data_IF_184868142316
#
_entry.id   IF_184868142316
#
_cell.length_a   1.000
_cell.length_b   1.000
_cell.length_c   1.000
_cell.angle_alpha   90.00
_cell.angle_beta   90.00
_cell.angle_gamma   90.00
#
_symmetry.space_group_name_H-M   'P 1'
#
loop_
_entity.id
_entity.type
_entity.pdbx_description
1 polymer ?
#
# COMPACT_ATOMS: atom_id res chain seq x y z
N UNK A 1 -15.21 -11.39 -18.14
CA UNK A 1 -15.54 -10.27 -17.92
C UNK A 1 -14.62 -9.01 -17.78
N UNK A 2 -13.88 -7.93 -18.71
CA UNK A 2 -12.93 -7.07 -18.25
C UNK A 2 -12.86 -5.11 -19.03
N UNK A 3 -14.95 -5.00 -18.42
CA UNK A 3 -15.08 -3.75 -18.55
C UNK A 3 -14.22 -2.44 -18.52
N UNK A 4 -12.90 -2.68 -17.42
CA UNK A 4 -11.89 -1.88 -17.04
C UNK A 4 -12.99 -0.74 -16.03
N UNK A 5 -13.87 -0.71 -15.68
CA UNK A 5 -14.66 -0.22 -14.85
C UNK A 5 -13.75 0.13 -13.11
N UNK A 6 -13.57 -0.67 -12.93
CA UNK A 6 -12.37 -1.12 -11.73
C UNK A 6 -10.97 -0.17 -11.96
N UNK A 7 -10.46 0.44 -13.27
CA UNK A 7 -9.34 1.01 -13.30
C UNK A 7 -10.04 2.46 -13.35
N UNK A 8 -10.93 2.61 -14.20
CA UNK A 8 -11.38 4.15 -13.87
C UNK A 8 -12.06 4.72 -12.48
N UNK A 9 -12.76 3.52 -11.60
CA UNK A 9 -13.58 3.56 -10.01
C UNK A 9 -11.85 4.34 -9.54
N UNK A 10 -10.97 3.89 -9.52
CA UNK A 10 -9.82 4.10 -8.69
C UNK A 10 -8.99 5.22 -8.57
N UNK A 11 -9.30 6.39 -7.48
CA UNK A 11 -8.49 7.28 -7.33
C UNK A 11 -7.17 7.23 -7.46
N UNK A 12 -6.77 6.64 -7.60
CA UNK A 12 -5.35 6.47 -7.38
C UNK A 12 -4.53 5.88 -8.55
N UNK A 13 -5.20 5.21 -9.76
CA UNK A 13 -4.75 5.17 -10.91
C UNK A 13 -3.56 4.04 -10.69
N UNK A 14 -3.62 3.05 -9.83
CA UNK A 14 -2.79 1.92 -9.67
C UNK A 14 -3.16 0.81 -10.19
N UNK A 15 -4.36 0.56 -10.62
CA UNK A 15 -5.08 -0.45 -11.53
C UNK A 15 -4.72 -0.26 -12.90
N UNK A 16 -4.35 -1.34 -13.56
CA UNK A 16 -4.02 -1.95 -14.80
C UNK A 16 -4.39 -3.15 -15.55
N UNK A 17 -4.20 -3.00 -16.82
CA UNK A 17 -4.39 -4.42 -17.48
C UNK A 17 -3.36 -4.73 -17.43
N UNK A 18 -3.05 -6.39 -16.89
CA UNK A 18 -1.60 -7.30 -16.81
C UNK A 18 -1.55 -7.49 -18.58
N UNK A 19 -0.35 -7.41 -19.19
CA UNK A 19 -0.15 -7.39 -20.45
C UNK A 19 -0.35 -9.11 -20.76
N UNK A 20 -0.24 -9.61 -20.23
CA UNK A 20 0.00 -11.09 -20.48
C UNK A 20 -1.32 -12.00 -20.20
N UNK A 21 -1.88 -11.79 -19.01
CA UNK A 21 -3.31 -12.48 -18.61
C UNK A 21 -4.88 -11.65 -19.52
N UNK A 22 -4.45 -10.84 -19.14
CA UNK A 22 -5.20 -9.77 -19.84
C UNK A 22 -6.02 -9.47 -18.85
N UNK A 23 -5.84 -9.73 -17.43
CA UNK A 23 -7.43 -9.12 -16.64
C UNK A 23 -6.30 -8.27 -15.98
N UNK A 24 -7.82 -7.36 -14.70
CA UNK A 24 -7.66 -6.43 -14.39
C UNK A 24 -6.05 -6.66 -13.01
N UNK A 25 -5.24 -6.06 -12.95
CA UNK A 25 -4.38 -6.18 -11.90
C UNK A 25 -3.53 -4.94 -11.09
N UNK A 26 -3.18 -5.05 -10.30
CA UNK A 26 -2.71 -3.38 -8.84
C UNK A 26 -1.80 -4.70 -7.85
N UNK A 27 -0.83 -3.45 -7.45
CA UNK A 27 -0.23 -4.53 -6.13
C UNK A 27 -1.22 -5.28 -5.43
N UNK A 28 -1.37 -6.60 -4.85
CA UNK A 28 -1.92 -6.63 -3.89
C UNK A 28 -0.60 -7.87 -2.47
N UNK A 29 0.24 -6.51 -2.39
CA UNK A 29 0.85 -6.52 -0.91
C UNK A 29 1.70 -7.76 -1.02
N UNK A 30 2.15 -8.56 -2.56
CA UNK A 30 2.74 -9.56 -2.52
C UNK A 30 2.09 -11.00 -1.69
N UNK A 31 0.65 -11.01 -1.45
CA UNK A 31 0.09 -11.75 -1.02
C UNK A 31 0.12 -13.10 -1.67
N UNK A 32 -0.16 -13.48 -2.85
CA UNK A 32 0.77 -14.42 -3.53
C UNK A 32 1.48 -15.21 -3.73
N UNK A 33 2.28 -14.13 -3.50
CA UNK A 33 3.79 -14.35 -3.69
C UNK A 33 4.91 -14.67 -2.43
N UNK A 34 5.68 -13.53 -2.15
CA UNK A 34 6.42 -13.61 -0.57
C UNK A 34 5.84 -13.57 0.48
N UNK A 35 4.65 -12.92 1.06
CA UNK A 35 3.40 -13.20 1.95
C UNK A 35 3.09 -14.80 1.69
N UNK A 36 3.09 -15.29 0.97
CA UNK A 36 2.40 -16.65 0.85
C UNK A 36 3.77 -17.57 1.09
N UNK A 37 5.00 -17.27 1.30
CA UNK A 37 6.15 -17.69 1.33
C UNK A 37 6.45 -17.52 2.52
N UNK A 38 5.99 -16.49 3.76
CA UNK A 38 6.44 -16.49 5.18
C UNK A 38 7.02 -15.26 5.46
N UNK A 39 7.61 -14.35 4.17
CA UNK A 39 8.51 -13.02 3.24
C UNK A 39 7.71 -11.89 3.66
N UNK A 40 8.33 -11.26 3.87
CA UNK A 40 8.00 -9.49 3.76
C UNK A 40 7.47 -9.08 2.18
N UNK A 41 6.77 -8.44 2.03
CA UNK A 41 7.06 -8.04 1.00
C UNK A 41 7.96 -7.49 -0.32
N UNK A 42 7.92 -7.83 -1.39
CA UNK A 42 8.89 -8.02 -2.48
C UNK A 42 9.68 -6.14 -2.35
N UNK A 43 8.75 -4.96 -2.46
CA UNK A 43 9.19 -4.06 -2.52
C UNK A 43 9.61 -3.30 -0.72
N UNK A 44 9.46 -4.18 0.33
CA UNK A 44 10.10 -3.58 1.30
C UNK A 44 11.22 -4.20 1.83
N UNK A 45 11.83 -5.79 1.71
CA UNK A 45 12.49 -6.38 1.55
C UNK A 45 13.69 -5.45 0.65
N UNK A 46 13.68 -5.42 -0.58
CA UNK A 46 14.57 -4.91 -1.54
C UNK A 46 15.09 -3.40 -1.10
N UNK A 47 14.00 -2.26 -0.43
CA UNK A 47 14.74 -0.92 -0.02
C UNK A 47 15.66 -0.78 0.82
N UNK A 48 16.64 -0.36 -0.03
CA UNK A 48 18.10 -0.37 1.10
C UNK A 48 18.07 0.71 2.30
N UNK A 49 16.96 1.53 1.77
CA UNK A 49 17.34 2.66 2.79
C UNK A 49 15.69 2.46 4.09
N UNK A 50 14.99 1.38 3.75
CA UNK A 50 13.76 1.11 5.02
C UNK A 50 13.22 2.16 4.56
N UNK A 51 12.51 2.42 4.02
CA UNK A 51 11.59 3.27 3.40
C UNK A 51 10.36 3.13 3.93
N UNK A 52 10.08 1.72 3.43
CA UNK A 52 8.84 1.04 3.63
C UNK A 52 8.72 0.43 4.67
N UNK A 53 7.30 -0.29 5.44
CA UNK A 53 7.18 -0.78 6.58
C UNK A 53 5.77 -1.45 6.10
N UNK A 54 5.62 -2.96 6.67
CA UNK A 54 4.59 -3.57 6.16
C UNK A 54 4.12 -4.63 7.57
N UNK A 55 3.46 -4.64 7.80
CA UNK A 55 2.65 -5.53 9.12
C UNK A 55 1.05 -5.22 9.26
N UNK A 56 0.72 -6.16 9.79
CA UNK A 56 -0.94 -6.08 11.06
C UNK A 56 -1.39 -5.26 11.46
N UNK A 57 -2.04 -4.32 11.14
CA UNK A 57 -2.88 -3.11 11.64
C UNK A 57 -3.87 -3.57 13.12
N UNK A 58 -4.16 -4.87 13.07
CA UNK A 58 -4.75 -5.74 13.93
C UNK A 58 -4.26 -5.85 14.91
N UNK A 59 -2.94 -5.87 14.61
CA UNK A 59 -2.01 -6.49 15.94
C UNK A 59 -0.92 -5.36 16.45
N UNK A 60 -1.41 -5.05 17.57
CA UNK A 60 -0.50 -3.59 18.27
C UNK A 60 1.38 -3.44 18.29
N UNK A 61 1.46 -4.71 18.58
CA UNK A 61 3.17 -5.10 17.85
C UNK A 61 3.43 -5.17 16.56
N UNK A 62 3.08 -4.81 15.82
CA UNK A 62 3.29 -5.27 14.38
C UNK A 62 4.28 -3.91 14.26
N UNK A 63 5.70 -4.25 13.22
CA UNK A 63 6.06 -2.77 12.86
C UNK A 63 5.50 -1.33 12.58
N UNK A 64 4.34 -1.89 11.91
CA UNK A 64 3.71 -0.61 11.42
C UNK A 64 2.76 0.21 12.36
N UNK A 65 1.72 -0.68 13.03
CA UNK A 65 1.58 -0.48 14.66
C UNK A 65 2.12 0.72 15.50
N UNK A 66 3.20 -0.08 15.22
CA UNK A 66 4.36 0.95 16.32
C UNK A 66 5.06 2.42 15.73
N UNK A 67 4.70 2.42 14.30
CA UNK A 67 5.30 3.44 13.46
C UNK A 67 4.01 4.55 13.61
N UNK A 68 2.77 4.00 13.27
CA UNK A 68 1.71 4.95 13.89
C UNK A 68 1.30 5.35 14.63
N UNK A 69 1.84 5.13 16.19
CA UNK A 69 1.80 5.97 17.53
C UNK A 69 3.09 6.55 17.58
N UNK A 70 4.41 6.67 17.01
CA UNK A 70 5.28 7.12 17.23
C UNK A 70 5.61 8.41 16.03
N UNK A 71 5.17 8.41 14.84
CA UNK A 71 5.26 9.06 13.61
C UNK A 71 4.20 10.07 13.19
N UNK A 72 4.01 11.11 13.18
CA UNK A 72 3.18 12.22 12.23
C UNK A 72 2.82 11.24 11.34
N UNK A 73 1.88 10.53 10.41
CA UNK A 73 1.51 10.34 8.99
C UNK A 73 0.43 10.63 8.59
N UNK A 74 0.34 10.66 7.16
CA UNK A 74 -1.07 10.99 6.80
C UNK A 74 -1.25 10.07 5.39
N UNK A 75 -3.13 9.93 5.32
CA UNK A 75 -3.01 8.98 4.47
C UNK A 75 -3.55 9.84 3.10
N UNK A 76 -2.90 9.46 1.67
CA UNK A 76 -3.34 10.29 0.14
C UNK A 76 -4.71 10.02 -0.16
N UNK A 77 -5.16 11.50 -0.73
CA UNK A 77 -6.33 11.58 -0.51
C UNK A 77 -7.44 11.40 0.28
N UNK A 78 -7.47 11.36 0.92
CA UNK A 78 -8.39 10.97 2.35
C UNK A 78 -9.70 11.63 1.94
N UNK A 79 -9.61 12.95 1.43
CA UNK A 79 -11.02 13.52 1.22
C UNK A 79 -11.88 12.89 0.04
N UNK A 80 -11.42 11.59 -0.59
CA UNK A 80 -12.31 10.82 -1.64
C UNK A 80 -12.98 9.83 -0.44
N UNK A 81 -12.76 9.54 0.51
CA UNK A 81 -13.53 8.13 1.39
C UNK A 81 -13.01 7.15 1.13
N UNK A 82 -12.21 6.84 0.44
CA UNK A 82 -11.63 5.36 0.09
C UNK A 82 -11.10 4.94 1.23
N UNK A 83 -10.27 5.54 2.52
CA UNK A 83 -9.90 4.92 3.40
C UNK A 83 -8.53 3.90 3.35
N UNK A 84 -7.42 4.52 2.29
CA UNK A 84 -6.52 3.86 2.71
C UNK A 84 -5.96 3.17 3.61
N UNK A 85 -5.06 2.00 3.66
CA UNK A 85 -4.07 0.96 3.90
C UNK A 85 -2.91 1.31 3.95
N UNK A 86 -2.32 2.51 3.15
CA UNK A 86 -0.73 2.80 2.79
C UNK A 86 -1.04 4.21 3.70
N UNK A 87 -0.37 4.57 4.85
CA UNK A 87 0.44 5.61 5.24
C UNK A 87 1.65 6.14 5.01
N UNK A 88 2.24 7.64 5.10
CA UNK A 88 2.94 8.35 4.60
C UNK A 88 3.32 9.14 5.64
N UNK A 89 4.72 9.09 5.81
CA UNK A 89 5.44 10.09 6.39
C UNK A 89 5.67 11.30 6.24
N UNK A 90 5.38 12.47 6.19
CA UNK A 90 5.79 13.76 5.53
C UNK A 90 7.40 14.08 5.68
N UNK A 91 7.49 14.75 4.74
CA UNK A 91 9.17 15.15 4.83
C UNK A 91 9.16 16.91 4.66
N UNK A 92 9.35 17.39 6.00
CA UNK A 92 9.12 18.39 6.46
C UNK A 92 8.12 18.86 7.24
N UNK A 93 8.18 20.31 7.23
CA UNK A 93 6.58 21.06 8.09
C UNK A 93 5.27 20.73 7.43
N UNK A 94 4.48 19.81 7.92
CA UNK A 94 2.80 19.80 7.14
C UNK A 94 2.49 21.10 7.56
N UNK A 95 2.17 21.71 5.81
CA UNK A 95 1.09 22.86 6.05
C UNK A 95 0.07 22.69 5.71
N UNK A 96 -1.13 22.51 6.86
CA UNK A 96 -2.22 22.09 6.83
C UNK A 96 -3.10 22.62 5.84
#
# INVERSE_FOLDING_TARGET
>A
VGCMYCLAACPYQVRFINPVTRVADKCDFCRKTNLAAGKEPACVESCPTKALVFGNLDDPDSPIAQRLVKETTYRYKQALGTSPKMYRVPKGEITS
#
